data_IF_167925853381
#
_entry.id   IF_167925853381
#
_cell.length_a   1.000
_cell.length_b   1.000
_cell.length_c   1.000
_cell.angle_alpha   90.00
_cell.angle_beta   90.00
_cell.angle_gamma   90.00
#
_symmetry.space_group_name_H-M   'P 1'
#
loop_
_entity.id
_entity.type
_entity.pdbx_description
1 polymer ?
#
# COMPACT_ATOMS: atom_id res chain seq x y z
N UNK A 1 1.81 -12.50 61.02
CA UNK A 1 1.85 -11.89 59.92
C UNK A 1 2.01 -12.87 58.54
N UNK A 2 0.97 -13.36 58.35
CA UNK A 2 0.53 -14.14 57.19
C UNK A 2 -0.66 -14.20 55.83
N UNK A 3 -1.14 -12.86 55.86
CA UNK A 3 -2.49 -12.68 55.03
C UNK A 3 -2.30 -11.61 54.14
N UNK A 4 -0.60 -11.31 54.02
CA UNK A 4 -1.08 -9.83 52.91
C UNK A 4 -0.31 -10.23 51.79
N UNK A 5 0.35 -11.37 51.44
CA UNK A 5 1.36 -11.37 50.43
C UNK A 5 0.37 -11.77 49.35
N UNK A 6 -0.80 -12.63 49.32
CA UNK A 6 -1.37 -13.64 48.71
C UNK A 6 -1.87 -12.91 47.61
N UNK A 7 -2.30 -11.27 48.22
CA UNK A 7 -3.20 -10.50 47.06
C UNK A 7 -2.46 -9.72 45.85
N UNK A 8 -1.26 -9.50 45.78
CA UNK A 8 -0.50 -9.13 44.91
C UNK A 8 -0.01 -9.43 43.70
N UNK A 9 -0.10 -10.96 43.74
CA UNK A 9 -0.22 -11.98 42.41
C UNK A 9 -1.39 -12.03 41.44
N UNK A 10 -2.40 -11.60 42.19
CA UNK A 10 -3.29 -11.60 40.87
C UNK A 10 -3.96 -10.61 40.54
N UNK A 11 -3.26 -9.43 40.66
CA UNK A 11 -3.41 -7.86 39.70
C UNK A 11 -2.33 -8.06 38.58
N UNK A 12 -0.95 -9.15 38.38
CA UNK A 12 -0.77 -9.11 37.18
C UNK A 12 -1.24 -9.94 35.58
N UNK A 13 -2.18 -10.45 36.00
CA UNK A 13 -2.51 -10.78 35.05
C UNK A 13 -4.16 -10.48 34.49
N UNK A 14 -4.36 -8.90 34.62
CA UNK A 14 -5.19 -7.92 34.18
C UNK A 14 -4.18 -6.99 33.13
N UNK A 15 -3.22 -7.14 32.89
CA UNK A 15 -2.01 -6.24 32.28
C UNK A 15 -2.23 -6.64 30.74
N UNK A 16 -2.72 -6.08 29.93
CA UNK A 16 -2.97 -5.77 28.62
C UNK A 16 -3.47 -7.28 27.78
N UNK A 17 -4.36 -7.49 27.44
CA UNK A 17 -5.25 -8.13 26.34
C UNK A 17 -6.06 -6.71 25.92
N UNK A 18 -5.02 -5.97 24.90
CA UNK A 18 -5.83 -5.36 24.48
C UNK A 18 -6.05 -6.43 23.26
N UNK A 19 -7.02 -6.66 22.87
CA UNK A 19 -7.39 -7.36 22.00
C UNK A 19 -6.94 -6.59 20.77
N UNK A 20 -6.31 -6.85 20.18
CA UNK A 20 -5.52 -6.26 18.51
C UNK A 20 -6.57 -6.08 17.86
N UNK A 21 -7.25 -5.09 17.37
CA UNK A 21 -8.15 -5.12 16.13
C UNK A 21 -7.84 -5.65 15.08
N UNK A 22 -7.96 -6.94 14.86
CA UNK A 22 -7.69 -6.85 13.15
C UNK A 22 -7.87 -6.47 12.16
N UNK A 23 -7.18 -5.64 12.29
CA UNK A 23 -7.52 -4.27 10.81
C UNK A 23 -7.03 -5.56 9.34
N UNK A 24 -7.93 -5.07 8.85
CA UNK A 24 -7.64 -6.33 7.58
C UNK A 24 -6.32 -5.84 6.93
N UNK A 25 -5.92 -6.95 6.83
CA UNK A 25 -4.56 -6.85 6.02
C UNK A 25 -4.04 -6.07 4.94
N UNK A 26 -5.72 -5.81 4.17
CA UNK A 26 -5.73 -4.95 3.04
C UNK A 26 -5.81 -3.84 3.19
N UNK A 27 -6.21 -3.36 4.20
CA UNK A 27 -6.27 -1.41 4.28
C UNK A 27 -5.34 -0.85 5.48
N UNK A 28 -4.87 0.18 5.09
CA UNK A 28 -4.43 0.71 6.37
C UNK A 28 -5.03 2.20 6.33
N UNK A 29 -4.46 3.43 7.53
CA UNK A 29 -4.77 4.94 7.55
C UNK A 29 -4.90 5.86 6.72
N UNK A 30 -4.35 5.22 5.28
CA UNK A 30 -4.38 5.88 4.27
C UNK A 30 -5.10 5.71 3.28
N UNK A 31 -5.52 4.26 2.83
CA UNK A 31 -6.07 3.65 1.92
C UNK A 31 -6.33 2.29 2.14
N UNK A 32 -6.88 1.64 1.08
CA UNK A 32 -7.68 0.16 1.14
C UNK A 32 -7.02 -0.02 -0.34
N UNK A 33 -7.14 -1.45 -0.64
CA UNK A 33 -6.82 -2.43 -1.62
C UNK A 33 -7.76 -3.74 -1.31
N UNK A 34 -9.68 -3.28 -1.66
CA UNK A 34 -10.08 -4.67 -1.46
C UNK A 34 -10.02 -5.71 -1.92
N UNK A 35 -9.13 -6.09 -3.37
CA UNK A 35 -8.72 -7.29 -3.88
C UNK A 35 -7.52 -7.72 -3.52
N UNK A 36 -6.81 -7.02 -2.38
CA UNK A 36 -5.78 -7.78 -1.59
C UNK A 36 -6.39 -8.30 -0.69
N UNK A 37 -7.24 -8.78 -0.23
CA UNK A 37 -8.24 -9.00 1.07
C UNK A 37 -7.21 -10.18 1.82
N UNK A 38 -6.86 -10.98 1.15
CA UNK A 38 -6.06 -11.80 1.91
C UNK A 38 -4.10 -12.00 1.64
N UNK A 39 -3.83 -10.47 1.39
CA UNK A 39 -2.51 -9.89 1.23
C UNK A 39 -1.72 -9.69 2.60
N UNK A 40 -0.78 -9.93 3.33
CA UNK A 40 0.12 -9.47 3.94
C UNK A 40 0.34 -7.99 3.95
N UNK A 41 0.06 -7.34 4.80
CA UNK A 41 0.81 -5.44 4.83
C UNK A 41 1.69 -5.62 5.55
N UNK A 42 2.87 -5.14 4.80
CA UNK A 42 4.23 -4.75 5.66
C UNK A 42 4.50 -3.23 5.72
N UNK A 43 4.60 -2.65 6.84
CA UNK A 43 4.66 -1.22 6.83
C UNK A 43 6.47 -0.94 6.77
N UNK A 44 6.89 -0.13 6.17
CA UNK A 44 8.26 0.36 6.26
C UNK A 44 8.76 1.80 6.53
N UNK A 45 9.86 2.05 6.99
CA UNK A 45 10.14 3.24 7.06
C UNK A 45 10.28 4.32 5.95
N UNK A 46 9.68 5.55 5.66
CA UNK A 46 10.46 5.99 5.08
C UNK A 46 10.93 7.15 5.62
N UNK A 47 11.49 8.19 4.89
CA UNK A 47 12.06 9.51 5.69
C UNK A 47 10.57 10.76 6.14
N UNK A 48 9.97 10.49 4.78
CA UNK A 48 9.01 11.58 4.99
C UNK A 48 7.54 11.10 3.75
N UNK A 49 7.36 9.92 3.10
CA UNK A 49 6.25 9.11 3.37
C UNK A 49 6.28 8.02 3.61
N UNK A 50 4.97 7.26 3.63
CA UNK A 50 4.24 6.17 4.48
C UNK A 50 4.64 5.32 3.11
N UNK A 51 5.59 4.38 3.29
CA UNK A 51 5.77 3.69 2.51
C UNK A 51 5.39 2.20 3.14
N UNK A 52 5.43 0.69 1.94
CA UNK A 52 5.47 -0.48 2.73
C UNK A 52 5.20 -1.21 1.52
N UNK A 53 4.65 -2.24 1.78
CA UNK A 53 4.04 -3.17 0.57
C UNK A 53 3.06 -4.53 0.80
N UNK A 54 2.03 -4.54 -0.04
CA UNK A 54 0.91 -5.81 0.51
C UNK A 54 2.01 -6.77 -0.12
N UNK A 55 2.18 -7.59 0.27
CA UNK A 55 2.40 -9.38 0.02
C UNK A 55 2.00 -10.69 0.16
N UNK A 56 1.71 -11.47 -1.04
CA UNK A 56 1.60 -12.57 -0.83
C UNK A 56 2.35 -13.51 -1.62
N UNK A 57 2.52 -14.90 -0.97
CA UNK A 57 3.86 -15.60 -1.24
C UNK A 57 4.95 -15.04 -1.44
N UNK A 58 5.55 -14.81 -2.72
CA UNK A 58 6.82 -14.63 -3.76
C UNK A 58 6.43 -13.27 -4.05
N UNK A 59 5.12 -12.83 -4.36
CA UNK A 59 4.23 -11.27 -5.09
C UNK A 59 4.19 -10.48 -4.14
N UNK A 60 4.97 -9.19 -4.61
CA UNK A 60 4.94 -8.39 -3.77
C UNK A 60 4.58 -6.55 -4.82
N UNK A 61 3.55 -5.78 -3.85
CA UNK A 61 2.84 -4.50 -4.67
C UNK A 61 3.41 -3.49 -3.57
N UNK A 62 4.59 -2.94 -4.09
CA UNK A 62 5.13 -2.01 -3.13
C UNK A 62 4.57 -0.42 -3.25
N UNK A 63 4.18 -0.16 -2.37
CA UNK A 63 3.59 1.83 -2.49
C UNK A 63 4.38 2.55 -1.40
N UNK A 64 4.21 3.83 -2.29
CA UNK A 64 4.69 4.95 -1.65
C UNK A 64 3.40 5.73 -1.50
N UNK A 65 2.93 6.62 -0.29
CA UNK A 65 2.08 7.50 -0.26
C UNK A 65 2.61 8.87 0.08
N UNK A 66 1.97 9.52 -0.10
CA UNK A 66 2.24 11.26 0.25
C UNK A 66 2.66 12.06 -0.66
N UNK A 67 2.36 13.27 -0.21
CA UNK A 67 3.31 14.27 -1.07
C UNK A 67 4.43 13.98 -1.97
N UNK A 68 5.16 13.62 -1.32
CA UNK A 68 6.68 13.13 -2.10
C UNK A 68 6.58 11.95 -2.91
N UNK A 69 5.36 10.99 -2.99
CA UNK A 69 5.56 9.79 -3.57
C UNK A 69 5.54 9.60 -5.24
N UNK A 70 5.01 11.02 -5.44
CA UNK A 70 5.64 11.50 -7.17
C UNK A 70 5.57 13.04 -7.23
N UNK A 71 5.95 13.27 -8.61
CA UNK A 71 5.84 14.85 -8.92
C UNK A 71 4.66 15.27 -8.45
N UNK A 72 3.90 15.31 -9.86
CA UNK A 72 2.81 15.69 -10.48
C UNK A 72 2.38 14.56 -11.51
N UNK A 73 0.81 14.00 -11.16
CA UNK A 73 0.43 12.91 -12.30
C UNK A 73 0.21 13.24 -13.67
N UNK A 74 0.27 14.44 -14.31
CA UNK A 74 0.21 14.98 -15.86
C UNK A 74 1.71 14.86 -15.79
N UNK A 75 2.74 15.20 -15.19
CA UNK A 75 3.99 14.50 -15.23
C UNK A 75 4.59 13.23 -16.07
N UNK A 76 3.23 12.65 -15.96
CA UNK A 76 3.77 11.12 -16.35
C UNK A 76 2.73 10.99 -17.53
N UNK A 77 4.36 11.00 -18.49
CA UNK A 77 3.28 11.01 -19.88
C UNK A 77 3.37 9.32 -20.62
N UNK A 78 2.73 9.49 -22.00
CA UNK A 78 2.90 8.65 -23.04
C UNK A 78 4.44 8.67 -23.56
N UNK A 79 5.19 7.56 -23.60
CA UNK A 79 6.38 8.08 -24.14
C UNK A 79 6.65 6.55 -24.67
N UNK A 80 7.42 6.84 -26.12
CA UNK A 80 7.56 5.43 -27.02
C UNK A 80 8.33 4.04 -26.37
N UNK A 81 8.91 4.30 -25.38
CA UNK A 81 9.96 3.16 -24.75
C UNK A 81 8.85 2.82 -23.70
N UNK A 82 7.65 2.96 -23.51
CA UNK A 82 6.89 2.30 -22.66
C UNK A 82 6.02 1.22 -23.34
N UNK A 83 5.87 0.40 -23.12
CA UNK A 83 5.14 -1.23 -22.83
C UNK A 83 3.76 -1.31 -22.55
N UNK A 84 3.46 -0.13 -21.55
CA UNK A 84 2.08 0.07 -21.35
C UNK A 84 1.59 1.31 -20.78
N UNK A 85 0.78 1.92 -21.40
CA UNK A 85 0.24 3.48 -20.69
C UNK A 85 -1.13 3.22 -20.80
N UNK A 86 -1.87 3.62 -19.50
CA UNK A 86 -3.73 3.60 -19.37
C UNK A 86 -3.49 4.85 -18.67
N UNK A 87 -4.64 5.60 -18.96
CA UNK A 87 -5.28 6.72 -18.00
C UNK A 87 -6.53 6.43 -17.84
N UNK A 88 -7.26 6.72 -16.56
CA UNK A 88 -7.89 6.02 -15.91
C UNK A 88 -8.70 6.81 -15.23
N UNK A 89 -9.90 6.49 -14.48
CA UNK A 89 -10.59 6.88 -13.12
C UNK A 89 -10.30 5.81 -12.18
N UNK A 90 -9.58 6.00 -10.81
CA UNK A 90 -10.05 4.64 -9.49
C UNK A 90 -10.46 5.52 -8.45
N UNK A 91 -11.53 4.89 -8.09
CA UNK A 91 -12.73 5.81 -7.22
C UNK A 91 -13.27 6.94 -7.48
N UNK A 92 -12.89 7.55 -8.58
CA UNK A 92 -13.03 9.08 -9.23
C UNK A 92 -11.78 9.91 -9.30
N UNK A 93 -10.34 8.78 -8.76
CA UNK A 93 -9.67 10.13 -8.49
C UNK A 93 -8.81 9.37 -10.04
N UNK A 94 -8.03 10.53 -11.00
CA UNK A 94 -7.06 10.70 -11.49
C UNK A 94 -5.89 9.72 -11.52
N UNK A 95 -6.16 8.59 -12.58
CA UNK A 95 -4.85 7.26 -12.25
C UNK A 95 -4.33 7.33 -13.50
N UNK A 96 -2.99 6.24 -13.54
CA UNK A 96 -2.18 6.30 -14.52
C UNK A 96 -1.57 4.98 -14.21
N UNK A 97 -1.87 4.24 -15.32
CA UNK A 97 -0.86 2.71 -15.26
C UNK A 97 0.27 2.89 -16.19
N UNK A 98 1.32 2.26 -15.77
CA UNK A 98 2.65 2.92 -16.80
C UNK A 98 3.58 1.29 -16.45
N UNK A 99 3.79 0.74 -17.67
CA UNK A 99 4.83 -0.09 -17.56
C UNK A 99 5.90 -0.10 -18.25
N UNK A 100 6.85 -0.43 -18.10
CA UNK A 100 8.50 0.56 -18.51
C UNK A 100 9.53 -0.62 -18.34
N UNK A 101 10.44 -0.62 -19.34
CA UNK A 101 11.73 -1.19 -19.45
C UNK A 101 12.68 -0.97 -18.34
N UNK A 102 13.71 -1.30 -17.71
CA UNK A 102 14.38 -1.01 -16.70
C UNK A 102 15.67 -1.57 -17.15
N UNK A 103 17.04 -1.07 -16.69
CA UNK A 103 18.34 -2.50 -16.17
C UNK A 103 17.68 -3.57 -15.58
N UNK A 104 16.94 -3.56 -14.53
CA UNK A 104 17.00 -4.42 -13.50
C UNK A 104 15.17 -5.24 -14.10
N UNK A 105 14.82 -4.91 -14.90
CA UNK A 105 13.53 -5.78 -15.69
C UNK A 105 12.72 -4.57 -15.92
N UNK A 106 11.22 -5.25 -15.63
CA UNK A 106 10.25 -4.07 -15.94
C UNK A 106 9.50 -3.95 -14.27
N UNK A 107 9.14 -2.15 -14.68
CA UNK A 107 8.26 -2.10 -13.82
C UNK A 107 7.20 -1.72 -14.07
N UNK A 108 6.10 -2.09 -13.46
CA UNK A 108 4.50 -1.55 -13.56
C UNK A 108 3.98 -0.65 -12.69
N UNK A 109 3.73 -0.03 -12.73
CA UNK A 109 3.50 1.15 -11.76
C UNK A 109 2.42 2.03 -12.32
N UNK A 110 1.03 2.48 -10.82
CA UNK A 110 0.01 2.72 -10.60
C UNK A 110 0.38 3.95 -9.95
N UNK A 111 0.10 5.23 -10.51
CA UNK A 111 0.37 6.80 -10.41
C UNK A 111 -1.67 6.62 -9.92
N UNK A 112 -1.92 7.35 -8.85
CA UNK A 112 -3.37 7.55 -8.15
C UNK A 112 -3.30 9.08 -7.87
N UNK A 113 -4.05 10.16 -7.66
CA UNK A 113 -3.88 11.38 -7.31
C UNK A 113 -5.35 11.73 -6.89
N UNK A 114 -5.40 12.51 -5.98
CA UNK A 114 -6.73 12.80 -5.03
C UNK A 114 -6.74 13.95 -5.43
N UNK A 115 -5.79 14.61 -6.03
CA UNK A 115 -6.08 16.74 -6.64
C UNK A 115 -6.14 17.20 -5.73
N UNK A 116 -5.75 16.77 -3.98
CA UNK A 116 -5.77 17.43 -3.10
C UNK A 116 -3.82 18.05 -2.59
N UNK A 117 -2.73 18.18 -3.75
CA UNK A 117 -1.57 17.84 -3.22
C UNK A 117 -0.84 16.66 -2.40
N UNK A 118 -1.71 16.32 -1.68
CA UNK A 118 -0.71 15.79 -0.27
C UNK A 118 -1.34 14.22 -0.49
N UNK A 119 -2.62 13.76 -1.13
CA UNK A 119 -2.84 12.50 -1.13
C UNK A 119 -2.46 11.35 -2.54
N UNK A 120 -1.44 11.51 -2.40
CA UNK A 120 -0.68 10.81 -3.93
C UNK A 120 -0.27 9.82 -3.60
N UNK A 121 -0.64 8.25 -4.29
CA UNK A 121 0.03 7.10 -3.65
C UNK A 121 0.18 6.50 -5.36
N UNK A 122 1.87 5.86 -5.36
CA UNK A 122 2.00 5.21 -6.10
C UNK A 122 2.10 4.04 -5.87
N UNK A 123 1.54 2.85 -6.54
CA UNK A 123 1.62 1.31 -6.08
C UNK A 123 2.32 0.89 -7.05
N UNK A 124 3.50 0.15 -7.24
CA UNK A 124 4.46 -0.71 -8.08
C UNK A 124 5.30 -1.85 -7.97
N UNK A 125 5.04 -2.54 -8.65
CA UNK A 125 5.40 -3.83 -8.76
C UNK A 125 6.39 -4.17 -9.94
N UNK A 126 7.70 -5.10 -9.43
CA UNK A 126 8.80 -5.85 -10.44
C UNK A 126 8.59 -6.41 -10.99
N UNK A 127 9.07 -7.23 -12.37
CA UNK A 127 9.18 -8.01 -12.94
C UNK A 127 8.24 -9.25 -13.20
N UNK A 128 6.65 -8.90 -12.82
CA UNK A 128 5.53 -9.28 -12.44
C UNK A 128 5.19 -10.11 -14.00
N UNK A 129 4.88 -11.27 -13.96
CA UNK A 129 4.64 -12.33 -14.98
C UNK A 129 3.03 -12.54 -15.11
N UNK A 130 2.34 -11.58 -13.94
CA UNK A 130 0.90 -11.21 -13.92
C UNK A 130 0.70 -9.79 -13.61
N UNK A 131 0.58 -9.04 -15.26
CA UNK A 131 0.14 -7.48 -15.35
C UNK A 131 -1.46 -7.53 -14.58
N UNK A 132 -2.37 -8.42 -14.79
CA UNK A 132 -3.56 -8.30 -14.51
C UNK A 132 -3.79 -8.22 -13.15
N UNK A 133 -3.04 -9.43 -12.54
CA UNK A 133 -3.30 -9.26 -10.88
C UNK A 133 -3.06 -8.00 -10.42
N UNK A 134 -1.82 -7.06 -11.04
CA UNK A 134 -1.53 -5.56 -10.61
C UNK A 134 -2.78 -4.79 -10.86
N UNK A 135 -3.11 -5.27 -11.98
CA UNK A 135 -4.01 -3.86 -12.83
C UNK A 135 -5.47 -3.88 -11.84
N UNK A 136 -5.60 -5.25 -11.21
CA UNK A 136 -7.43 -5.58 -10.70
C UNK A 136 -6.84 -5.12 -9.05
N UNK A 137 -5.88 -5.09 -8.17
CA UNK A 137 -5.73 -4.76 -6.90
C UNK A 137 -5.54 -3.84 -7.24
N UNK A 138 -4.88 -2.92 -8.03
CA UNK A 138 -4.67 -1.29 -8.01
C UNK A 138 -6.06 -0.33 -8.55
N UNK A 139 -6.75 -0.98 -9.25
CA UNK A 139 -8.02 -0.64 -9.36
C UNK A 139 -8.85 -0.70 -8.61
N UNK A 140 -8.70 -1.45 -7.60
CA UNK A 140 -9.80 -1.70 -6.23
C UNK A 140 -9.08 -0.50 -4.90
N UNK A 141 -8.35 0.35 -5.28
CA UNK A 141 -7.68 1.11 -4.55
C UNK A 141 -8.64 2.58 -4.31
N UNK A 142 -8.90 2.57 -2.91
CA UNK A 142 -9.89 3.48 -2.56
C UNK A 142 -8.78 4.67 -1.47
N UNK A 143 -8.88 5.97 -1.63
CA UNK A 143 -8.23 6.90 -0.61
C UNK A 143 -9.36 6.76 0.81
N UNK A 144 -8.76 7.00 1.90
CA UNK A 144 -9.51 7.14 3.21
C UNK A 144 -9.96 8.31 3.83
#
# INVERSE_FOLDING_TARGET
MKAFTLLLIILVFVACNKDKENVPTYTNDKFELTAAADWTLVNEQGIDTYVGYYQKEDYKIEFDFGYLAYGNIDSIKNTPDLLLFEELLIDGNKAKIVKENRPDGTRLSAYIDKGDEVNKNRLYTFNTSNDQLFIDIVKSHKFK
#
